data_IF_459186914041
#
_entry.id   IF_459186914041
#
_cell.length_a   1.000
_cell.length_b   1.000
_cell.length_c   1.000
_cell.angle_alpha   90.00
_cell.angle_beta   90.00
_cell.angle_gamma   90.00
#
_symmetry.space_group_name_H-M   'P 1'
#
loop_
_entity.id
_entity.type
_entity.pdbx_description
1 polymer ?
#
# COMPACT_ATOMS: atom_id res chain seq x y z
N UNK A 1 12.77 -3.05 22.28
CA UNK A 1 12.30 -4.24 21.12
C UNK A 1 11.05 -4.67 21.26
N UNK A 2 10.75 -3.93 19.84
CA UNK A 2 9.45 -4.25 19.25
C UNK A 2 8.15 -5.00 19.83
N UNK A 3 6.91 -4.84 20.03
CA UNK A 3 6.17 -6.31 20.46
C UNK A 3 5.21 -6.85 19.19
N UNK A 4 4.75 -8.20 19.17
CA UNK A 4 3.96 -8.43 18.30
C UNK A 4 2.71 -7.86 17.95
N UNK A 5 2.27 -6.71 18.90
CA UNK A 5 1.17 -5.77 18.91
C UNK A 5 1.69 -4.44 18.25
N UNK A 6 2.69 -3.81 18.14
CA UNK A 6 3.64 -2.83 17.75
C UNK A 6 3.52 -3.59 16.32
N UNK A 7 4.14 -4.33 16.12
CA UNK A 7 5.02 -4.91 14.61
C UNK A 7 3.27 -4.87 13.45
N UNK A 8 2.30 -5.91 14.43
CA UNK A 8 0.78 -5.16 13.96
C UNK A 8 0.21 -4.54 13.68
N UNK A 9 0.13 -3.27 14.00
CA UNK A 9 -0.12 -1.97 13.93
C UNK A 9 1.06 -1.37 13.58
N UNK A 10 2.40 -1.41 13.33
CA UNK A 10 2.51 -0.61 12.16
C UNK A 10 2.29 -1.62 10.44
N UNK A 11 2.53 -2.76 10.55
CA UNK A 11 1.78 -3.27 9.49
C UNK A 11 0.54 -2.62 8.83
N UNK A 12 -0.63 -2.45 10.10
CA UNK A 12 -1.99 -2.05 9.41
C UNK A 12 -1.60 -0.50 8.54
N UNK A 13 -0.88 0.13 9.54
CA UNK A 13 -0.90 1.57 9.30
C UNK A 13 0.16 1.63 7.72
N UNK A 14 0.97 1.00 7.44
CA UNK A 14 1.55 0.82 5.88
C UNK A 14 0.48 0.30 5.17
N UNK A 15 -0.64 -0.56 5.37
CA UNK A 15 -1.57 -0.99 4.18
C UNK A 15 -2.82 0.30 4.39
N UNK A 16 -2.95 0.67 5.22
CA UNK A 16 -3.99 2.25 5.17
C UNK A 16 -3.39 3.04 4.46
N UNK A 17 -1.79 3.07 4.59
CA UNK A 17 -1.32 4.26 3.51
C UNK A 17 -1.31 4.08 2.17
N UNK A 18 -0.40 2.70 1.73
CA UNK A 18 -0.64 2.33 0.67
C UNK A 18 -1.77 2.58 -0.56
N UNK A 19 -3.06 1.82 0.59
CA UNK A 19 -4.14 2.26 -0.47
C UNK A 19 -5.15 3.43 -0.15
N UNK A 20 -4.64 4.42 0.53
CA UNK A 20 -4.74 6.15 0.89
C UNK A 20 -4.12 6.69 -0.51
N UNK A 21 -3.00 6.15 -0.77
CA UNK A 21 -2.41 6.83 -1.91
C UNK A 21 -2.55 6.33 -3.31
N UNK A 22 -2.92 5.16 -3.36
CA UNK A 22 -3.69 4.43 -4.16
C UNK A 22 -4.47 5.07 -4.77
N UNK A 23 -5.33 5.24 -3.95
CA UNK A 23 -7.01 5.60 -4.30
C UNK A 23 -6.73 7.51 -4.60
N UNK A 24 -5.57 7.74 -3.83
CA UNK A 24 -5.37 9.32 -4.27
C UNK A 24 -4.80 9.86 -5.46
N UNK A 25 -4.03 8.48 -5.98
CA UNK A 25 -3.71 8.69 -7.52
C UNK A 25 -4.80 8.70 -8.21
N UNK A 26 -5.56 7.68 -8.06
CA UNK A 26 -7.10 7.02 -9.06
C UNK A 26 -8.03 8.56 -8.81
N UNK A 27 -8.18 8.84 -7.70
CA UNK A 27 -9.17 10.43 -8.02
C UNK A 27 -8.25 11.40 -8.68
N UNK A 28 -6.78 11.63 -8.73
CA UNK A 28 -6.24 12.89 -9.26
C UNK A 28 -6.35 12.47 -10.97
N UNK A 29 -5.47 11.39 -11.39
CA UNK A 29 -5.50 10.99 -12.69
C UNK A 29 -7.23 10.99 -13.63
N UNK A 30 -7.98 10.23 -12.62
CA UNK A 30 -9.64 10.56 -13.41
C UNK A 30 -10.06 12.02 -13.73
N UNK A 31 -9.29 13.21 -12.90
CA UNK A 31 -9.65 14.08 -13.58
C UNK A 31 -8.48 14.79 -13.96
N UNK A 32 -7.59 14.42 -14.67
CA UNK A 32 -6.73 15.02 -15.61
C UNK A 32 -7.09 15.32 -16.76
N UNK A 33 -6.76 16.29 -17.50
CA UNK A 33 -6.81 16.25 -18.88
C UNK A 33 -6.13 15.91 -20.16
N UNK A 34 -4.93 16.28 -19.00
CA UNK A 34 -3.07 16.11 -19.80
C UNK A 34 -3.24 14.51 -19.87
N UNK A 35 -3.04 13.76 -20.94
CA UNK A 35 -2.87 12.20 -21.49
C UNK A 35 -1.92 11.80 -20.67
N UNK A 36 -0.24 13.11 -21.14
CA UNK A 36 0.98 12.23 -20.45
C UNK A 36 0.85 12.15 -19.08
N UNK A 37 0.66 12.91 -18.11
CA UNK A 37 0.55 13.08 -17.16
C UNK A 37 -0.66 12.27 -16.02
N UNK A 38 -1.58 12.12 -16.80
CA UNK A 38 -3.13 10.60 -16.64
C UNK A 38 -1.95 9.95 -16.56
N UNK A 39 -1.42 9.01 -17.67
CA UNK A 39 -0.73 8.02 -17.84
C UNK A 39 0.85 7.84 -16.14
N UNK A 40 1.12 8.73 -16.51
CA UNK A 40 2.16 8.24 -15.41
C UNK A 40 1.61 8.12 -14.29
N UNK A 41 0.20 8.82 -13.41
CA UNK A 41 -0.11 8.51 -12.15
C UNK A 41 -0.93 7.55 -12.40
N UNK A 42 -1.66 7.04 -13.60
CA UNK A 42 -1.87 6.07 -13.60
C UNK A 42 -1.19 4.52 -13.22
N UNK A 43 0.28 5.00 -13.71
CA UNK A 43 1.63 3.98 -13.51
C UNK A 43 1.95 3.80 -12.22
N UNK A 44 1.86 4.81 -11.43
CA UNK A 44 2.12 5.27 -10.08
C UNK A 44 0.89 4.78 -9.23
N UNK A 45 -0.37 5.03 -9.50
CA UNK A 45 -1.38 4.00 -8.90
C UNK A 45 -1.39 2.42 -8.93
N UNK A 46 -0.69 1.97 -9.80
CA UNK A 46 -0.01 0.25 -9.84
C UNK A 46 0.52 0.13 -8.63
N UNK A 47 1.81 1.27 -8.80
CA UNK A 47 3.00 0.66 -7.92
C UNK A 47 2.23 0.32 -6.19
N UNK A 48 1.44 1.44 -6.01
CA UNK A 48 0.75 1.27 -4.66
C UNK A 48 0.14 0.25 -4.41
N UNK A 49 0.18 -0.21 -5.37
CA UNK A 49 -1.04 -1.77 -5.22
C UNK A 49 -0.18 -2.65 -4.80
N UNK A 50 0.77 -2.57 -5.88
CA UNK A 50 2.02 -3.78 -5.54
C UNK A 50 2.76 -3.31 -4.20
N UNK A 51 2.65 -2.27 -3.86
CA UNK A 51 3.39 -2.14 -2.55
C UNK A 51 2.71 -2.59 -1.09
N UNK A 52 1.36 -2.14 -1.54
CA UNK A 52 -0.01 -3.02 -0.76
C UNK A 52 0.11 -4.51 -0.34
N UNK A 53 -0.01 -5.08 -1.48
CA UNK A 53 0.26 -6.51 -1.72
C UNK A 53 1.57 -6.72 -0.99
N UNK A 54 2.59 -6.09 -1.63
CA UNK A 54 4.11 -6.78 -0.86
C UNK A 54 3.94 -6.21 0.79
N UNK A 55 3.59 -6.03 1.35
CA UNK A 55 2.66 -5.46 2.41
C UNK A 55 1.87 -6.44 3.51
N UNK A 56 1.26 -6.66 2.77
CA UNK A 56 0.24 -7.77 2.93
C UNK A 56 1.19 -9.18 3.24
N UNK A 57 1.75 -9.41 2.21
CA UNK A 57 2.62 -10.54 2.22
C UNK A 57 3.84 -10.62 3.44
N UNK A 58 4.28 -9.86 3.50
CA UNK A 58 5.10 -9.67 4.93
C UNK A 58 4.17 -9.75 6.37
N UNK A 59 3.44 -9.50 6.18
CA UNK A 59 2.26 -9.19 7.68
C UNK A 59 1.86 -10.92 7.66
N UNK A 60 1.59 -11.53 6.39
CA UNK A 60 0.96 -12.57 6.96
C UNK A 60 2.19 -13.62 7.06
N UNK A 61 3.25 -13.57 6.50
CA UNK A 61 4.38 -14.17 7.02
C UNK A 61 4.52 -13.84 8.58
N UNK A 62 4.26 -12.66 8.92
CA UNK A 62 5.21 -12.64 10.37
C UNK A 62 4.02 -13.36 11.22
N UNK A 63 3.09 -13.10 10.72
CA UNK A 63 1.47 -13.71 11.56
C UNK A 63 1.95 -15.36 11.83
N UNK A 64 1.97 -15.66 10.57
CA UNK A 64 2.58 -17.58 10.41
C UNK A 64 4.16 -17.56 11.43
N UNK A 65 5.03 -16.80 11.78
CA UNK A 65 6.57 -16.82 12.27
C UNK A 65 5.85 -16.56 13.81
N UNK A 66 4.85 -16.52 14.22
CA UNK A 66 4.01 -16.07 15.75
C UNK A 66 3.39 -17.46 16.21
N UNK A 67 3.09 -18.30 15.32
CA UNK A 67 2.10 -19.21 15.37
C UNK A 67 3.04 -20.55 15.70
N UNK A 68 4.61 -20.71 15.68
CA UNK A 68 5.51 -21.47 15.92
C UNK A 68 5.99 -20.65 17.43
#
# INVERSE_FOLDING_TARGET
>A
MITKEDAKSYFDQMLATELKMARGYKNLHSKLKDSKLKKRFEAIEKEEYIHYEAVNEMKEKLEVSWKG
#
